data_IF_287584486572
#
_entry.id   IF_287584486572
#
_cell.length_a   1.000
_cell.length_b   1.000
_cell.length_c   1.000
_cell.angle_alpha   90.00
_cell.angle_beta   90.00
_cell.angle_gamma   90.00
#
_symmetry.space_group_name_H-M   'P 1'
#
loop_
_entity.id
_entity.type
_entity.pdbx_description
1 polymer ?
#
# COMPACT_ATOMS: atom_id res chain seq x y z
N UNK A 1 13.75 -3.14 -19.19
CA UNK A 1 12.49 -2.24 -18.69
C UNK A 1 11.63 -3.06 -18.61
N UNK A 2 11.24 -3.06 -17.30
CA UNK A 2 10.37 -4.29 -16.43
C UNK A 2 8.73 -3.49 -16.52
N UNK A 3 7.83 -4.22 -16.20
CA UNK A 3 6.62 -3.21 -16.72
C UNK A 3 6.06 -3.39 -14.98
N UNK A 4 5.94 -2.53 -14.59
CA UNK A 4 5.57 -2.05 -12.84
C UNK A 4 4.00 -1.69 -13.18
N UNK A 5 3.27 -2.03 -11.71
CA UNK A 5 2.21 -1.75 -11.49
C UNK A 5 2.15 -1.20 -9.97
N UNK A 6 1.35 -0.08 -9.83
CA UNK A 6 0.93 0.17 -8.45
C UNK A 6 -0.51 0.17 -7.95
N UNK A 7 -0.42 -1.12 -6.42
CA UNK A 7 -1.68 -0.88 -6.32
C UNK A 7 -1.55 -0.55 -4.89
N UNK A 8 -2.84 0.17 -4.24
CA UNK A 8 -3.02 0.28 -3.09
C UNK A 8 -4.47 0.33 -2.67
N UNK A 9 -4.46 0.68 -1.10
CA UNK A 9 -5.83 0.73 -0.74
C UNK A 9 -5.55 2.04 0.40
N UNK A 10 -6.80 3.11 0.16
CA UNK A 10 -6.40 4.15 0.72
C UNK A 10 -7.85 4.40 1.12
N UNK A 11 -8.19 4.96 2.82
CA UNK A 11 -9.45 5.22 3.27
C UNK A 11 -9.13 6.48 3.39
N UNK A 12 -10.55 7.25 4.20
CA UNK A 12 -10.57 8.40 4.92
C UNK A 12 -10.01 9.76 3.77
N UNK A 13 -8.53 10.58 3.75
CA UNK A 13 -8.55 11.72 3.25
C UNK A 13 -7.60 11.25 2.25
N UNK A 14 -7.59 10.17 1.72
CA UNK A 14 -6.72 9.40 0.88
C UNK A 14 -5.25 9.86 0.59
N UNK A 15 -4.57 9.29 2.12
CA UNK A 15 -2.82 10.25 1.81
C UNK A 15 -2.31 8.91 1.20
N UNK A 16 -2.40 7.47 1.20
CA UNK A 16 -1.89 6.21 0.85
C UNK A 16 -2.05 6.74 -0.88
N UNK A 17 -3.12 7.14 -1.31
CA UNK A 17 -3.54 7.54 -2.41
C UNK A 17 -2.60 8.26 -2.96
N UNK A 18 -2.39 9.74 -2.88
CA UNK A 18 -1.77 10.34 -3.06
C UNK A 18 0.09 10.25 -3.35
N UNK A 19 0.50 9.38 -2.39
CA UNK A 19 1.78 8.86 -2.66
C UNK A 19 1.55 7.58 -3.88
N UNK A 20 0.49 7.01 -4.27
CA UNK A 20 0.88 5.69 -4.95
C UNK A 20 0.67 6.97 -6.71
N UNK A 21 -0.15 7.74 -6.50
CA UNK A 21 -0.59 8.99 -7.88
C UNK A 21 0.91 9.43 -7.66
N UNK A 22 1.59 10.03 -7.04
CA UNK A 22 3.11 10.27 -6.79
C UNK A 22 3.95 9.65 -7.92
N UNK A 23 3.97 8.20 -7.06
CA UNK A 23 4.69 7.05 -7.35
C UNK A 23 4.55 6.63 -9.47
N UNK A 24 3.53 6.91 -9.31
CA UNK A 24 2.91 6.44 -10.95
C UNK A 24 3.14 7.42 -11.77
N UNK A 25 3.07 8.61 -11.56
CA UNK A 25 3.43 10.06 -12.34
C UNK A 25 5.15 9.90 -12.31
N UNK A 26 6.11 9.63 -11.46
CA UNK A 26 7.46 9.82 -11.92
C UNK A 26 7.86 8.58 -12.10
N UNK A 27 6.98 7.32 -12.35
CA UNK A 27 7.83 6.16 -12.83
C UNK A 27 7.03 5.58 -14.18
N UNK A 28 5.97 6.29 -14.93
CA UNK A 28 4.95 5.92 -15.69
C UNK A 28 4.31 4.37 -15.56
N UNK A 29 3.82 3.94 -14.29
CA UNK A 29 3.74 2.89 -13.94
C UNK A 29 2.03 2.67 -14.25
N UNK A 30 1.50 1.61 -14.45
CA UNK A 30 0.14 1.46 -14.23
C UNK A 30 -0.39 1.70 -13.26
N UNK A 31 -1.83 1.69 -12.35
CA UNK A 31 -2.18 2.18 -11.16
C UNK A 31 -3.71 1.50 -11.13
N UNK A 32 -3.95 0.38 -9.88
CA UNK A 32 -4.71 -0.50 -9.41
C UNK A 32 -5.48 -0.13 -8.01
N UNK A 33 -6.31 0.26 -7.50
CA UNK A 33 -6.91 0.76 -6.30
C UNK A 33 -7.28 -0.59 -5.76
N UNK A 34 -7.37 -1.07 -4.75
CA UNK A 34 -7.64 -2.09 -3.68
C UNK A 34 -9.15 -1.58 -3.61
N UNK A 35 -10.66 -2.42 -3.49
CA UNK A 35 -12.01 -1.52 -3.03
C UNK A 35 -12.24 -2.67 -2.42
N UNK A 36 -12.94 -2.92 -1.26
CA UNK A 36 -13.64 -3.62 -0.25
C UNK A 36 -15.04 -3.76 -1.19
N UNK A 37 -15.50 -4.74 -0.85
CA UNK A 37 -16.95 -4.80 -1.63
C UNK A 37 -18.06 -4.41 -0.91
N UNK A 38 -17.66 -4.15 0.32
CA UNK A 38 -18.59 -3.57 1.53
C UNK A 38 -17.53 -2.55 1.74
N UNK A 39 -17.63 -1.34 1.72
CA UNK A 39 -16.52 -0.32 2.05
C UNK A 39 -17.00 -0.21 3.34
N UNK A 40 -16.07 0.46 3.91
CA UNK A 40 -16.31 0.72 5.77
C UNK A 40 -17.13 2.35 5.40
N UNK A 41 -18.26 2.61 6.53
CA UNK A 41 -18.61 3.13 6.47
C UNK A 41 -18.77 3.68 7.91
N UNK A 42 -19.66 4.84 8.36
CA UNK A 42 -20.18 5.29 9.61
C UNK A 42 -19.15 6.59 10.10
N UNK A 43 -18.79 6.84 11.38
CA UNK A 43 -17.92 7.92 11.56
C UNK A 43 -16.45 7.45 11.87
N UNK A 44 -15.73 8.63 11.95
CA UNK A 44 -14.35 7.84 12.15
C UNK A 44 -13.63 6.72 13.03
N UNK A 45 -14.78 7.36 14.16
CA UNK A 45 -14.15 6.33 15.72
C UNK A 45 -15.10 5.16 15.31
N UNK A 46 -16.22 4.99 14.36
CA UNK A 46 -16.76 3.36 13.77
C UNK A 46 -15.94 2.99 13.47
N UNK A 47 -14.89 3.16 12.53
CA UNK A 47 -14.18 2.69 11.14
C UNK A 47 -13.16 1.85 11.97
N UNK A 48 -12.61 3.07 13.08
CA UNK A 48 -11.34 2.91 13.82
C UNK A 48 -11.38 1.59 14.93
N UNK A 49 -12.69 1.61 15.86
CA UNK A 49 -12.72 0.38 16.25
C UNK A 49 -13.37 -1.11 15.55
N UNK A 50 -14.22 -0.61 13.96
CA UNK A 50 -14.05 -1.90 13.39
C UNK A 50 -12.64 -2.38 12.75
N UNK A 51 -11.50 -1.33 12.34
CA UNK A 51 -10.19 -1.89 11.90
C UNK A 51 -9.62 -2.12 12.76
N UNK A 52 -9.81 -2.26 14.40
CA UNK A 52 -8.95 -3.11 15.71
C UNK A 52 -9.56 -4.42 15.65
N UNK A 53 -11.10 -4.77 15.48
CA UNK A 53 -11.48 -5.90 15.91
C UNK A 53 -10.99 -7.20 14.62
N UNK A 54 -11.14 -6.00 13.35
CA UNK A 54 -10.51 -6.21 11.71
C UNK A 54 -9.01 -7.55 11.99
N UNK A 55 -8.36 -6.21 12.40
CA UNK A 55 -7.14 -6.86 12.58
C UNK A 55 -6.42 -7.70 14.02
N UNK A 56 -7.48 -7.51 15.05
CA UNK A 56 -6.76 -8.48 16.24
C UNK A 56 -7.61 -10.10 15.57
N UNK A 57 -8.86 -9.80 15.01
CA UNK A 57 -9.23 -11.17 14.32
C UNK A 57 -8.58 -11.76 13.26
N UNK A 58 -7.68 -11.12 12.53
CA UNK A 58 -6.96 -11.50 11.14
C UNK A 58 -8.10 -11.60 9.97
N UNK A 59 -9.26 -10.76 10.29
CA UNK A 59 -10.02 -10.58 9.53
C UNK A 59 -9.75 -10.34 7.67
N UNK A 60 -10.19 -11.20 6.66
CA UNK A 60 -10.01 -11.02 5.45
C UNK A 60 -11.45 -10.25 4.73
N UNK A 61 -11.62 -8.91 4.51
CA UNK A 61 -12.63 -8.50 3.94
C UNK A 61 -12.71 -8.82 2.59
N UNK A 62 -13.86 -9.39 2.12
CA UNK A 62 -13.81 -9.24 0.37
C UNK A 62 -13.23 -8.45 -0.41
N UNK A 63 -12.79 -8.57 -1.83
CA UNK A 63 -12.32 -7.38 -2.18
C UNK A 63 -12.67 -7.53 -3.59
N UNK A 64 -13.31 -6.50 -4.12
CA UNK A 64 -13.25 -6.56 -5.40
C UNK A 64 -12.23 -6.62 -6.30
N UNK A 65 -12.24 -7.60 -7.40
CA UNK A 65 -11.08 -7.70 -8.73
C UNK A 65 -10.54 -6.22 -8.86
N UNK A 66 -9.24 -6.41 -8.99
CA UNK A 66 -8.45 -5.22 -9.89
C UNK A 66 -8.59 -5.47 -11.34
N UNK A 67 -8.81 -4.10 -11.52
CA UNK A 67 -8.78 -3.55 -13.10
C UNK A 67 -7.51 -4.29 -14.26
N UNK A 68 -6.46 -5.23 -13.46
CA UNK A 68 -5.21 -5.32 -14.07
C UNK A 68 -5.52 -6.83 -13.81
N UNK A 69 -4.22 -7.73 -14.88
CA UNK A 69 -4.00 -8.93 -14.38
C UNK A 69 -2.87 -8.24 -14.01
N UNK A 70 -2.43 -9.30 -12.49
CA UNK A 70 -0.83 -9.22 -12.16
C UNK A 70 0.06 -10.11 -12.77
N UNK A 71 0.05 -11.05 -13.50
CA UNK A 71 0.68 -11.68 -14.24
C UNK A 71 1.75 -11.04 -15.02
N UNK A 72 1.04 -10.00 -15.63
CA UNK A 72 1.65 -8.98 -16.52
C UNK A 72 2.49 -8.03 -16.03
N UNK A 73 2.82 -8.01 -14.79
CA UNK A 73 3.98 -7.38 -14.29
C UNK A 73 4.85 -7.75 -13.48
N UNK A 74 6.37 -7.58 -13.38
CA UNK A 74 7.52 -7.93 -12.46
C UNK A 74 7.35 -7.19 -11.59
N UNK A 75 6.63 -5.92 -11.27
CA UNK A 75 7.58 -5.29 -10.40
C UNK A 75 5.99 -4.52 -9.49
N UNK A 76 5.61 -5.05 -8.52
CA UNK A 76 4.09 -4.63 -7.68
C UNK A 76 4.72 -3.54 -7.10
N UNK A 77 4.39 -2.50 -6.63
CA UNK A 77 4.40 -1.43 -5.64
C UNK A 77 2.76 -1.50 -5.34
N UNK A 78 3.36 -1.92 -3.62
CA UNK A 78 2.04 -1.98 -2.58
C UNK A 78 1.72 -1.39 -1.72
N UNK A 79 0.60 -0.57 -1.68
CA UNK A 79 -0.08 0.57 -0.73
C UNK A 79 -1.06 0.29 0.61
N UNK A 80 -0.38 0.94 1.39
CA UNK A 80 -1.39 0.67 2.71
C UNK A 80 -1.57 1.76 3.66
N UNK A 81 -2.70 2.22 3.93
CA UNK A 81 -2.46 2.99 5.71
C UNK A 81 -2.02 1.97 6.35
N UNK A 82 -1.19 2.36 7.77
CA UNK A 82 -1.45 1.82 8.99
C UNK A 82 -2.46 1.98 9.90
N UNK A 83 -3.14 0.49 9.78
CA UNK A 83 -3.84 0.55 10.95
C UNK A 83 -3.89 -0.93 12.21
N UNK A 84 -4.04 -0.30 13.15
CA UNK A 84 -3.71 -0.83 14.55
C UNK A 84 -2.13 -1.59 14.04
N UNK A 85 -1.25 -0.50 13.78
CA UNK A 85 0.04 -1.11 13.81
C UNK A 85 0.30 -2.73 12.75
N UNK A 86 -0.21 -2.64 11.82
CA UNK A 86 -0.08 -3.42 10.88
C UNK A 86 -1.13 -3.07 8.92
N UNK A 87 -0.69 -3.48 7.95
CA UNK A 87 -1.29 -3.04 6.91
C UNK A 87 -3.24 -3.20 7.29
N UNK A 88 -4.08 -2.35 6.37
CA UNK A 88 -5.16 -2.06 6.38
C UNK A 88 -5.22 -3.60 6.19
N UNK A 89 -7.13 -4.49 6.49
CA UNK A 89 -7.47 -5.76 6.47
C UNK A 89 -7.69 -5.89 4.31
N UNK A 90 -8.01 -4.90 4.02
CA UNK A 90 -8.08 -5.41 2.84
C UNK A 90 -6.57 -5.55 1.75
N UNK A 91 -5.92 -5.13 2.20
CA UNK A 91 -4.26 -5.40 1.47
C UNK A 91 -4.09 -6.85 1.57
N UNK A 92 -4.03 -7.10 3.61
CA UNK A 92 -3.86 -8.31 3.78
C UNK A 92 -4.83 -9.51 3.22
N UNK A 93 -6.04 -9.34 2.37
CA UNK A 93 -6.59 -9.58 1.50
C UNK A 93 -5.93 -9.85 0.08
N UNK A 94 -6.05 -9.00 -0.12
CA UNK A 94 -4.45 -8.61 -1.51
C UNK A 94 -3.68 -9.46 -1.45
N UNK A 95 -2.74 -9.40 -0.32
CA UNK A 95 -1.66 -10.39 -0.46
C UNK A 95 -1.70 -11.78 0.02
N UNK A 96 -2.70 -12.34 0.21
CA UNK A 96 -2.62 -13.85 0.49
C UNK A 96 -3.59 -14.23 -0.51
N UNK A 97 -4.37 -13.47 -1.29
CA UNK A 97 -5.24 -13.60 -2.69
C UNK A 97 -4.54 -13.97 -3.92
N UNK A 98 -3.00 -13.51 -4.28
CA UNK A 98 -2.11 -13.12 -5.09
C UNK A 98 -1.22 -13.70 -5.02
N UNK A 99 -0.75 -14.27 -6.26
CA UNK A 99 0.88 -14.75 -6.48
C UNK A 99 1.87 -13.85 -6.84
N UNK A 100 2.56 -14.43 -5.89
CA UNK A 100 4.30 -12.77 -5.91
C UNK A 100 5.03 -13.51 -6.61
N UNK A 101 5.14 -15.43 -6.99
CA UNK A 101 6.46 -16.04 -7.19
C UNK A 101 7.21 -15.02 -8.78
N UNK A 102 8.49 -14.88 -8.19
CA UNK A 102 9.24 -14.33 -9.38
C UNK A 102 9.36 -12.90 -9.58
N UNK A 103 8.27 -12.10 -9.03
CA UNK A 103 7.91 -10.58 -8.86
C UNK A 103 8.71 -9.59 -7.88
N UNK A 104 9.26 -8.90 -8.10
CA UNK A 104 9.84 -7.37 -6.98
C UNK A 104 8.54 -7.06 -6.47
N UNK A 105 8.14 -7.32 -5.27
CA UNK A 105 7.50 -6.05 -4.65
C UNK A 105 8.39 -4.80 -3.89
N UNK A 106 7.51 -3.80 -4.05
CA UNK A 106 8.18 -2.40 -3.37
C UNK A 106 6.77 -1.92 -2.62
N UNK A 107 6.80 -2.35 -0.82
CA UNK A 107 5.88 -2.14 -0.29
C UNK A 107 5.88 -1.17 0.57
N UNK A 108 4.98 -0.11 0.24
CA UNK A 108 4.80 1.24 1.45
C UNK A 108 3.92 1.75 2.26
N UNK A 109 3.87 2.51 3.35
CA UNK A 109 3.04 2.53 3.96
C UNK A 109 3.27 4.27 4.33
N UNK A 110 1.49 4.61 4.83
CA UNK A 110 1.40 6.00 5.22
C UNK A 110 0.98 6.20 6.95
N UNK A 111 1.21 6.49 7.97
CA UNK A 111 0.65 6.47 9.16
C UNK A 111 1.05 7.95 9.70
N UNK A 112 0.68 8.02 11.10
CA UNK A 112 0.25 9.10 11.89
C UNK A 112 1.13 9.40 12.62
N UNK A 113 2.30 8.78 12.55
CA UNK A 113 3.47 8.65 13.41
C UNK A 113 4.07 7.27 13.98
N UNK A 114 2.87 6.59 13.96
CA UNK A 114 2.52 4.90 14.83
C UNK A 114 2.96 4.82 13.31
N UNK A 115 3.94 3.81 13.02
CA UNK A 115 4.57 2.62 11.66
C UNK A 115 4.60 1.56 12.27
N UNK A 116 4.08 0.91 13.50
CA UNK A 116 4.07 -0.28 13.60
C UNK A 116 5.14 -1.14 12.67
N UNK A 117 4.56 -2.67 12.71
CA UNK A 117 5.34 -3.69 11.99
C UNK A 117 4.64 -3.67 10.66
N UNK A 118 4.13 -2.81 10.03
CA UNK A 118 3.29 -3.19 8.42
C UNK A 118 4.07 -3.73 7.36
N UNK A 119 5.72 -2.90 7.10
CA UNK A 119 6.15 -3.75 5.83
C UNK A 119 6.78 -5.10 6.30
N UNK A 120 6.96 -5.63 7.58
CA UNK A 120 7.70 -6.66 7.78
C UNK A 120 6.39 -7.33 7.46
N UNK A 121 5.28 -7.40 7.96
CA UNK A 121 4.18 -8.06 7.71
C UNK A 121 3.53 -8.12 6.38
N UNK A 122 3.55 -7.09 5.53
CA UNK A 122 3.57 -6.94 4.00
C UNK A 122 4.66 -8.44 3.28
N UNK A 123 5.65 -8.39 3.81
CA UNK A 123 6.96 -9.55 3.37
C UNK A 123 6.45 -10.91 3.66
N UNK A 124 6.32 -10.98 4.86
CA UNK A 124 5.31 -12.57 5.29
C UNK A 124 4.73 -12.95 4.61
N UNK A 125 3.35 -11.85 3.74
CA UNK A 125 2.56 -12.50 3.18
C UNK A 125 2.94 -12.29 1.66
N UNK A 126 3.61 -11.81 1.26
CA UNK A 126 4.49 -11.96 -0.28
C UNK A 126 5.39 -12.86 -0.34
N UNK A 127 4.67 -14.30 -0.26
CA UNK A 127 5.71 -15.78 -0.52
C UNK A 127 6.15 -15.26 -1.95
N UNK A 128 7.22 -15.60 -2.13
CA UNK A 128 8.02 -15.90 -3.37
C UNK A 128 8.73 -14.79 -4.06
N UNK A 129 8.29 -13.37 -3.74
CA UNK A 129 8.51 -12.34 -4.06
C UNK A 129 10.00 -12.09 -3.59
N UNK A 130 10.70 -11.17 -4.51
CA UNK A 130 11.87 -10.70 -4.09
C UNK A 130 11.56 -8.61 -3.40
N UNK A 131 11.92 -8.31 -2.45
CA UNK A 131 11.55 -7.19 -2.01
C UNK A 131 12.71 -5.58 -2.60
N UNK A 132 12.31 -4.85 -2.63
CA UNK A 132 13.26 -3.40 -2.78
C UNK A 132 12.36 -2.52 -2.63
N UNK A 133 13.23 -1.32 -2.56
CA UNK A 133 12.72 -0.32 -2.43
C UNK A 133 11.66 0.62 -1.04
N UNK A 134 11.35 -0.57 -0.06
CA UNK A 134 10.91 -0.12 0.96
C UNK A 134 10.50 1.22 1.55
N UNK A 135 9.43 1.64 1.58
CA UNK A 135 9.17 3.47 2.31
C UNK A 135 8.01 3.11 3.58
N UNK A 136 8.53 4.17 4.01
CA UNK A 136 7.69 4.67 4.85
C UNK A 136 6.81 6.36 4.77
N UNK A 137 5.61 6.51 4.90
CA UNK A 137 5.39 7.57 4.95
C UNK A 137 4.61 8.47 6.08
N UNK A 138 5.01 9.44 6.80
CA UNK A 138 4.55 9.73 8.14
C UNK A 138 3.46 11.37 7.25
N UNK A 139 2.42 11.10 8.13
CA UNK A 139 1.51 12.74 7.21
C UNK A 139 1.61 12.68 9.43
N UNK A 140 0.56 14.05 9.24
CA UNK A 140 -0.11 14.07 10.84
C UNK A 140 -0.94 13.67 11.71
N UNK A 141 -0.37 13.30 13.01
CA UNK A 141 -0.54 12.81 13.59
C UNK A 141 -2.11 12.64 14.35
N UNK A 142 -2.53 13.86 14.05
CA UNK A 142 -4.19 13.95 13.61
C UNK A 142 -5.41 13.14 12.75
N UNK A 143 -4.36 12.40 11.79
CA UNK A 143 -5.40 11.57 10.99
C UNK A 143 -5.53 13.09 9.75
N UNK A 144 -5.10 14.03 9.54
CA UNK A 144 -5.23 14.75 8.43
C UNK A 144 -3.86 14.56 7.12
N UNK A 145 -3.69 15.13 6.38
CA UNK A 145 -3.70 15.29 5.11
C UNK A 145 -2.58 15.81 4.70
N UNK A 146 -1.63 16.50 5.92
CA UNK A 146 -0.35 16.95 6.09
C UNK A 146 0.77 16.28 6.13
N UNK A 147 1.71 16.29 4.91
CA UNK A 147 2.86 15.45 4.80
C UNK A 147 3.60 16.07 5.74
N UNK A 148 4.68 14.69 6.64
CA UNK A 148 5.70 14.93 7.90
C UNK A 148 6.63 14.78 6.88
N UNK A 149 6.43 13.64 6.18
CA UNK A 149 7.94 13.32 5.29
C UNK A 149 8.03 14.10 3.85
N UNK A 150 9.31 14.62 4.19
CA UNK A 150 9.32 15.78 3.31
C UNK A 150 8.86 15.32 2.12
N UNK A 151 8.80 15.92 0.54
CA UNK A 151 8.35 15.41 -0.82
C UNK A 151 9.81 15.50 -1.48
N UNK A 152 11.34 15.91 -0.96
CA UNK A 152 12.27 15.54 -1.66
C UNK A 152 13.19 14.21 -0.72
N UNK A 153 12.70 13.64 -0.25
CA UNK A 153 12.56 12.06 0.56
C UNK A 153 11.88 11.70 -0.49
N UNK A 154 10.60 11.48 -0.72
CA UNK A 154 9.55 11.00 -1.74
C UNK A 154 9.87 10.86 -3.30
N UNK A 155 10.70 12.43 -3.39
CA UNK A 155 10.89 12.59 -4.93
C UNK A 155 12.22 11.58 -5.09
N UNK A 156 13.43 11.71 -4.29
CA UNK A 156 14.17 10.64 -4.54
C UNK A 156 14.40 8.93 -4.61
N UNK A 157 13.01 8.50 -3.80
CA UNK A 157 12.50 7.34 -3.78
C UNK A 157 12.01 6.92 -4.71
N UNK A 158 11.33 7.99 -5.48
CA UNK A 158 10.66 7.65 -6.60
C UNK A 158 11.84 7.50 -7.98
N UNK A 159 12.64 8.26 -7.67
CA UNK A 159 13.44 8.48 -8.89
C UNK A 159 14.63 6.89 -8.78
N UNK A 160 14.99 6.67 -7.59
CA UNK A 160 15.44 5.24 -7.32
C UNK A 160 15.38 4.39 -8.22
N UNK A 161 13.55 3.95 -7.52
CA UNK A 161 12.70 3.11 -8.85
C UNK A 161 12.57 3.10 -9.73
N UNK A 162 12.55 4.47 -10.58
CA UNK A 162 12.25 4.57 -11.92
C UNK A 162 13.56 4.34 -12.52
N UNK A 163 15.12 4.54 -11.92
CA UNK A 163 15.84 4.08 -12.31
C UNK A 163 16.68 2.46 -12.56
N UNK A 164 16.05 1.41 -11.79
CA UNK A 164 15.79 0.15 -11.74
C UNK A 164 15.07 -0.21 -12.45
N UNK A 165 13.78 0.47 -12.59
CA UNK A 165 12.62 -0.43 -13.23
C UNK A 165 13.05 -0.09 -14.97
N UNK A 166 13.85 1.08 -15.14
CA UNK A 166 14.43 1.37 -16.80
C UNK A 166 15.65 0.79 -17.30
N UNK A 167 16.36 0.45 -16.52
CA UNK A 167 17.93 -0.38 -16.62
C UNK A 167 17.47 -1.51 -17.86
#
# INVERSE_FOLDING_TARGET
MEKMLVVYYSWSNGNTKRIAEQLTNGTGADIARIETTEPYSGSHEDVVEQGKREVEAGFMPQINPISVNLADYDVIAIGTPTWWYTMAPAVLTFLTTNDFTGKTVIPFMTNGGWPGHVIKDMEENCKGAAFAHEMQIQFDSKGKDHLETSEEVITEWIGQINTDINK
#
